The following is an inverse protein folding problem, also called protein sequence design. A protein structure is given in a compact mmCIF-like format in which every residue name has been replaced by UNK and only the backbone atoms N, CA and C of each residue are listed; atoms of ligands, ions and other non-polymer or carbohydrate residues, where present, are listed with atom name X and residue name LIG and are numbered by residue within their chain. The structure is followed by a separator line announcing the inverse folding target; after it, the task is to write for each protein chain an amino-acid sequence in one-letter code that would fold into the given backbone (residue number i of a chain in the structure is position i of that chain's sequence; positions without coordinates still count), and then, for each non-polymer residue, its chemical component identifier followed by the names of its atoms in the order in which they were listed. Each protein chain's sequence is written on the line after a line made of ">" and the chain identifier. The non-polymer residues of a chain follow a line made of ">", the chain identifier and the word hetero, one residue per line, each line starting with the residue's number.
data_IF_974216061387
#
_entry.id   IF_974216061387
#
_cell.length_a   1.000
_cell.length_b   1.000
_cell.length_c   1.000
_cell.angle_alpha   90.00
_cell.angle_beta   90.00
_cell.angle_gamma   90.00
#
_symmetry.space_group_name_H-M   'P 1'
#
loop_
_entity.id
_entity.type
_entity.pdbx_description
1 polymer ?
#
# COMPACT_ATOMS: atom_id res chain seq x y z
N UNK A 1 -27.96 35.86 -46.58
CA UNK A 1 -28.78 34.53 -45.93
C UNK A 1 -27.69 33.59 -45.87
N UNK A 2 -27.38 32.73 -44.82
CA UNK A 2 -26.68 31.89 -44.53
C UNK A 2 -27.21 30.39 -44.63
N UNK A 3 -26.71 29.83 -45.25
CA UNK A 3 -27.23 28.46 -45.74
C UNK A 3 -27.63 27.30 -44.73
N UNK A 4 -28.98 27.05 -44.21
CA UNK A 4 -29.52 26.15 -43.39
C UNK A 4 -28.70 24.98 -43.69
N UNK A 5 -28.05 24.42 -42.87
CA UNK A 5 -27.07 23.30 -42.62
C UNK A 5 -28.62 22.21 -42.38
N UNK A 6 -29.09 21.53 -43.62
CA UNK A 6 -29.86 20.26 -43.29
C UNK A 6 -29.00 19.58 -41.92
N UNK A 7 -29.69 18.72 -41.44
CA UNK A 7 -29.74 17.45 -40.56
C UNK A 7 -29.02 16.40 -41.31
N UNK A 8 -27.83 15.80 -41.24
CA UNK A 8 -27.61 14.57 -42.26
C UNK A 8 -28.03 13.93 -41.09
N UNK A 9 -29.00 13.35 -42.64
CA UNK A 9 -29.92 12.30 -42.14
C UNK A 9 -29.51 10.78 -41.71
N UNK A 10 -30.04 9.96 -41.45
CA UNK A 10 -29.17 8.27 -40.67
C UNK A 10 -28.35 7.96 -41.52
N UNK A 11 -28.60 8.45 -43.21
CA UNK A 11 -27.89 7.26 -44.11
C UNK A 11 -26.44 8.41 -44.11
N UNK A 12 -25.95 9.82 -43.77
CA UNK A 12 -24.95 10.18 -43.70
C UNK A 12 -24.24 9.96 -42.69
N UNK A 13 -24.45 9.47 -41.52
CA UNK A 13 -23.52 8.53 -40.79
C UNK A 13 -23.16 7.35 -41.65
N UNK A 14 -21.86 7.37 -41.56
CA UNK A 14 -21.25 6.58 -42.27
C UNK A 14 -21.03 5.32 -41.44
N UNK A 15 -21.79 4.51 -41.83
CA UNK A 15 -22.04 2.83 -40.64
C UNK A 15 -20.10 2.54 -40.08
N UNK A 16 -20.10 3.59 -39.28
CA UNK A 16 -18.58 3.45 -38.45
C UNK A 16 -19.03 2.12 -38.08
N UNK A 17 -18.69 0.52 -38.91
CA UNK A 17 -18.97 -0.47 -38.18
C UNK A 17 -18.21 -0.86 -36.90
N UNK A 18 -19.76 -0.73 -35.43
CA UNK A 18 -19.80 -0.56 -34.08
C UNK A 18 -18.00 -1.28 -34.26
N UNK A 19 -17.67 0.11 -34.04
CA UNK A 19 -16.35 0.11 -33.71
C UNK A 19 -16.28 0.21 -32.15
N UNK A 20 -17.57 -0.29 -32.49
CA UNK A 20 -18.20 -1.13 -32.25
C UNK A 20 -17.37 -2.24 -30.59
N UNK A 21 -16.06 -1.63 -30.12
CA UNK A 21 -15.55 -2.42 -29.51
C UNK A 21 -15.34 -1.77 -28.31
N UNK A 22 -15.67 -0.47 -28.35
CA UNK A 22 -15.47 0.75 -27.54
C UNK A 22 -16.67 1.12 -26.48
N UNK A 23 -17.65 0.22 -26.92
CA UNK A 23 -19.28 0.72 -25.82
C UNK A 23 -18.64 -0.02 -24.25
N UNK A 24 -17.26 -0.89 -24.02
CA UNK A 24 -16.80 -0.84 -22.66
C UNK A 24 -15.58 -0.91 -22.82
N UNK A 25 -14.96 -0.25 -21.60
CA UNK A 25 -13.93 0.27 -21.09
C UNK A 25 -13.13 -1.26 -20.62
N UNK A 26 -11.93 -1.68 -20.81
CA UNK A 26 -11.17 -2.78 -20.11
C UNK A 26 -9.44 -2.27 -19.43
N UNK A 27 -9.62 -1.55 -19.38
CA UNK A 27 -8.50 -0.65 -18.96
C UNK A 27 -7.35 0.39 -19.09
N UNK A 28 -6.41 0.62 -18.80
CA UNK A 28 -5.35 1.55 -19.08
C UNK A 28 -4.28 1.19 -19.48
N UNK A 29 -3.68 1.60 -21.06
CA UNK A 29 -2.54 0.83 -21.72
C UNK A 29 -1.75 2.27 -22.07
N UNK A 30 -0.94 2.98 -21.75
CA UNK A 30 -0.34 3.91 -21.88
C UNK A 30 1.36 3.55 -22.95
N UNK A 31 0.97 2.66 -23.60
CA UNK A 31 1.79 2.37 -24.56
C UNK A 31 1.71 3.31 -25.69
N UNK A 32 2.84 3.20 -26.78
CA UNK A 32 2.21 3.86 -27.70
C UNK A 32 1.20 3.83 -28.54
N UNK A 33 0.46 4.97 -29.04
CA UNK A 33 -0.60 4.94 -29.39
C UNK A 33 -1.35 3.66 -30.78
N UNK A 34 -0.39 2.79 -31.75
CA UNK A 34 -0.46 1.44 -32.80
C UNK A 34 -0.73 0.68 -31.29
N UNK A 35 0.05 0.70 -30.30
CA UNK A 35 -0.29 -0.64 -29.49
C UNK A 35 -1.30 -0.49 -28.54
N UNK A 36 -2.33 0.83 -28.49
CA UNK A 36 -2.89 0.50 -27.45
C UNK A 36 -4.12 -0.30 -27.92
N UNK A 37 -4.75 -1.62 -27.68
CA UNK A 37 -5.89 -2.41 -28.14
C UNK A 37 -6.82 -2.07 -28.08
N UNK A 38 -8.21 -2.06 -28.62
CA UNK A 38 -9.53 -1.78 -28.13
C UNK A 38 -10.09 -1.64 -27.60
N UNK A 39 -10.52 -1.20 -26.88
CA UNK A 39 -11.20 -0.95 -25.36
C UNK A 39 -10.23 -0.57 -24.29
N UNK A 40 -8.70 0.13 -24.73
CA UNK A 40 -8.46 0.42 -23.48
C UNK A 40 -7.99 2.13 -23.73
N UNK A 41 -7.88 2.93 -22.59
CA UNK A 41 -7.77 4.23 -22.86
C UNK A 41 -5.89 4.57 -22.83
N UNK A 42 -5.38 5.58 -23.31
CA UNK A 42 -4.13 5.84 -23.47
C UNK A 42 -3.95 6.23 -22.01
N UNK A 43 -4.67 7.19 -20.89
CA UNK A 43 -4.33 7.44 -19.83
C UNK A 43 -5.82 7.75 -18.97
N UNK A 44 -5.58 7.39 -17.72
CA UNK A 44 -6.66 7.80 -16.81
C UNK A 44 -6.40 8.10 -15.69
N UNK A 45 -6.75 9.77 -15.40
CA UNK A 45 -5.85 10.26 -14.04
C UNK A 45 -7.26 10.26 -13.02
N UNK A 46 -7.55 9.39 -11.85
CA UNK A 46 -8.80 9.77 -10.90
C UNK A 46 -9.84 9.53 -11.45
N UNK A 47 -9.99 8.06 -12.20
CA UNK A 47 -10.42 7.51 -12.57
C UNK A 47 -10.84 5.97 -11.84
N UNK A 48 -12.02 5.74 -11.59
CA UNK A 48 -12.70 4.43 -11.41
C UNK A 48 -13.50 3.52 -12.48
N UNK A 49 -13.20 2.10 -12.89
CA UNK A 49 -13.29 1.34 -14.27
C UNK A 49 -14.59 0.87 -13.66
N UNK A 50 -16.09 0.97 -14.08
CA UNK A 50 -17.21 0.09 -12.88
C UNK A 50 -17.83 -0.04 -14.28
N UNK A 51 -18.24 -1.54 -14.48
CA UNK A 51 -19.02 -2.15 -15.48
C UNK A 51 -18.53 -2.18 -16.82
N UNK A 52 -17.09 -1.45 -17.02
CA UNK A 52 -16.83 -0.86 -18.43
C UNK A 52 -16.70 0.57 -18.82
N UNK A 53 -17.43 1.48 -17.57
CA UNK A 53 -17.46 2.37 -17.86
C UNK A 53 -16.54 3.63 -16.79
N UNK A 54 -15.98 3.98 -17.21
CA UNK A 54 -14.83 5.08 -16.40
C UNK A 54 -15.85 6.50 -15.95
N UNK A 55 -15.64 6.27 -14.76
CA UNK A 55 -16.29 7.26 -13.97
C UNK A 55 -15.29 7.97 -12.79
N UNK A 56 -15.87 9.38 -12.47
CA UNK A 56 -14.67 9.87 -11.30
C UNK A 56 -14.80 9.28 -10.11
N UNK A 57 -12.86 9.00 -9.51
CA UNK A 57 -13.02 7.70 -8.53
C UNK A 57 -13.60 8.97 -7.08
N UNK A 58 -13.93 8.18 -6.10
CA UNK A 58 -14.48 8.36 -4.99
C UNK A 58 -12.96 9.17 -4.63
N UNK A 59 -13.48 10.56 -3.53
CA UNK A 59 -12.55 11.14 -2.80
C UNK A 59 -11.80 10.54 -1.34
N UNK A 60 -10.94 11.53 -1.26
CA UNK A 60 -10.76 10.95 0.32
C UNK A 60 -11.54 11.75 1.23
N UNK A 61 -11.78 11.11 2.92
CA UNK A 61 -12.59 11.58 3.81
C UNK A 61 -11.67 11.14 4.77
N UNK A 62 -11.31 12.65 5.27
CA UNK A 62 -10.49 12.85 6.53
C UNK A 62 -11.95 12.89 7.55
N UNK A 63 -11.51 11.89 8.29
CA UNK A 63 -13.01 11.80 9.62
C UNK A 63 -12.61 12.75 10.25
N UNK A 64 -13.79 13.44 10.44
CA UNK A 64 -13.23 14.91 11.70
C UNK A 64 -12.56 14.64 12.99
N UNK A 65 -12.92 13.24 13.53
CA UNK A 65 -11.78 12.66 14.38
C UNK A 65 -9.74 12.72 14.13
N UNK A 66 -9.94 13.00 12.66
CA UNK A 66 -8.22 13.31 12.30
C UNK A 66 -8.00 14.42 12.48
N UNK A 67 -8.72 15.09 12.96
CA UNK A 67 -8.21 16.62 13.28
C UNK A 67 -7.79 16.28 14.44
N UNK A 68 -6.86 17.39 14.91
CA UNK A 68 -6.52 17.79 16.23
C UNK A 68 -7.63 18.13 17.14
N UNK A 69 -9.06 18.03 17.90
CA UNK A 69 -9.76 17.84 18.53
C UNK A 69 -10.81 19.98 17.92
N UNK A 70 -12.03 19.08 18.08
CA UNK A 70 -13.23 20.65 17.77
C UNK A 70 -14.08 20.08 18.75
N UNK A 71 -14.89 21.66 18.83
CA UNK A 71 -15.67 21.63 19.76
C UNK A 71 -17.08 20.80 19.48
N UNK A 72 -17.42 20.17 18.27
CA UNK A 72 -18.32 19.75 17.38
C UNK A 72 -18.41 17.53 18.18
N UNK A 73 -17.28 17.67 18.65
CA UNK A 73 -17.17 16.21 19.32
C UNK A 73 -16.73 16.34 20.84
N UNK A 74 -17.67 15.91 21.69
CA UNK A 74 -17.57 16.64 23.20
C UNK A 74 -16.12 15.74 23.63
N UNK A 75 -16.47 14.28 23.54
CA UNK A 75 -15.39 12.77 23.46
C UNK A 75 -14.16 13.53 23.42
N UNK A 76 -13.63 14.38 22.20
CA UNK A 76 -12.31 13.96 22.03
C UNK A 76 -12.06 15.57 22.60
N UNK A 77 -12.51 16.41 23.22
CA UNK A 77 -11.92 17.49 24.11
C UNK A 77 -11.13 16.87 25.05
N UNK A 78 -11.75 15.22 25.24
CA UNK A 78 -10.77 15.00 26.35
C UNK A 78 -9.90 14.49 26.21
N UNK A 79 -9.22 14.18 24.78
CA UNK A 79 -8.13 13.32 24.22
C UNK A 79 -7.17 14.27 24.13
N UNK A 80 -7.49 15.42 23.18
CA UNK A 80 -6.34 16.14 22.14
C UNK A 80 -7.42 17.82 22.79
N UNK A 81 -7.04 18.64 23.02
CA UNK A 81 -7.04 20.05 22.56
C UNK A 81 -6.39 20.94 21.38
N UNK A 82 -7.20 21.15 20.81
CA UNK A 82 -6.67 22.12 19.57
C UNK A 82 -5.98 22.83 20.32
N UNK A 83 -5.57 23.90 21.51
CA UNK A 83 -5.01 24.61 21.39
C UNK A 83 -3.59 23.84 22.06
N UNK A 84 -3.37 22.54 22.28
CA UNK A 84 -2.23 21.88 22.84
C UNK A 84 -1.20 21.96 22.09
N UNK A 85 -0.38 22.94 21.88
CA UNK A 85 0.62 23.45 21.03
C UNK A 85 1.84 21.75 21.12
N UNK A 86 1.92 21.81 22.83
CA UNK A 86 2.50 20.63 22.55
C UNK A 86 2.26 19.47 22.43
N UNK A 87 0.98 18.98 22.18
CA UNK A 87 0.42 18.09 22.16
C UNK A 87 1.05 17.55 20.03
N UNK A 88 0.39 19.04 19.59
CA UNK A 88 0.70 19.38 17.69
C UNK A 88 2.04 18.70 17.67
N UNK A 89 3.27 19.28 18.65
CA UNK A 89 4.84 19.62 17.72
C UNK A 89 4.90 18.00 18.52
N UNK A 90 4.19 17.21 19.26
CA UNK A 90 4.59 15.95 19.92
C UNK A 90 4.37 14.88 18.87
N UNK A 91 2.86 14.93 18.08
CA UNK A 91 1.80 13.94 17.30
C UNK A 91 2.05 14.05 16.07
N UNK A 92 2.61 15.55 15.77
CA UNK A 92 1.70 16.15 14.16
C UNK A 92 2.66 15.02 13.33
N UNK A 93 4.10 14.67 13.18
CA UNK A 93 4.96 14.05 12.57
C UNK A 93 4.55 12.36 12.87
N UNK A 94 4.00 11.96 11.49
CA UNK A 94 3.96 10.20 11.84
C UNK A 94 5.53 9.56 10.94
N UNK A 95 6.35 8.57 11.51
CA UNK A 95 7.46 7.90 10.87
C UNK A 95 6.66 6.56 10.02
N UNK A 96 5.32 6.02 10.53
CA UNK A 96 5.02 4.83 10.26
C UNK A 96 3.42 4.74 10.60
N UNK A 97 2.77 3.45 10.43
CA UNK A 97 1.50 3.05 10.61
C UNK A 97 1.02 2.30 10.22
N UNK A 98 -0.11 1.46 11.03
CA UNK A 98 -0.82 0.28 10.09
C UNK A 98 -2.18 0.38 11.22
N UNK A 99 -2.33 -1.07 11.47
CA UNK A 99 -3.65 -1.47 12.00
C UNK A 99 -3.65 -2.07 13.27
N UNK A 100 -4.40 -1.91 14.33
CA UNK A 100 -4.28 -2.97 15.35
C UNK A 100 -5.41 -3.63 16.10
N UNK A 101 -5.92 -4.86 16.23
CA UNK A 101 -6.90 -5.61 16.13
C UNK A 101 -6.67 -5.95 17.58
N UNK A 102 -7.35 -5.12 18.22
CA UNK A 102 -7.66 -5.56 19.99
C UNK A 102 -8.04 -7.07 20.33
N UNK A 103 -7.61 -8.19 20.36
CA UNK A 103 -8.08 -9.20 20.39
C UNK A 103 -8.88 -9.39 22.34
N UNK A 104 -8.59 -8.64 23.04
CA UNK A 104 -9.18 -8.50 24.28
C UNK A 104 -10.89 -8.07 24.15
N UNK A 105 -11.25 -6.86 23.09
CA UNK A 105 -12.35 -6.27 22.47
C UNK A 105 -12.58 -7.12 21.32
N UNK A 106 -13.40 -8.37 21.13
CA UNK A 106 -13.84 -8.54 20.15
C UNK A 106 -14.70 -7.59 18.73
N UNK A 107 -13.98 -6.85 17.66
CA UNK A 107 -14.18 -5.82 16.39
C UNK A 107 -13.55 -4.77 16.45
N UNK A 108 -12.79 -5.16 17.78
CA UNK A 108 -11.90 -3.11 17.86
C UNK A 108 -10.89 -3.12 16.84
N UNK A 109 -11.25 -2.53 16.03
CA UNK A 109 -9.77 -2.41 15.13
C UNK A 109 -9.51 -0.46 15.28
N UNK A 110 -8.32 -0.45 15.36
CA UNK A 110 -7.59 0.48 15.57
C UNK A 110 -6.53 1.18 14.28
N UNK A 111 -6.67 2.75 14.01
CA UNK A 111 -5.73 2.67 13.26
C UNK A 111 -4.49 3.28 13.81
N UNK A 112 -3.08 2.60 13.79
CA UNK A 112 -2.06 3.44 14.60
C UNK A 112 -0.88 3.70 13.87
N UNK A 113 -0.71 4.44 14.30
CA UNK A 113 0.41 5.95 14.05
C UNK A 113 1.60 5.92 14.75
N UNK A 114 2.79 5.83 14.32
CA UNK A 114 3.98 5.72 14.79
C UNK A 114 4.48 7.44 15.14
N UNK A 115 4.98 7.83 16.29
CA UNK A 115 4.87 9.77 16.23
C UNK A 115 6.05 9.01 17.17
N UNK A 116 7.17 10.45 17.09
CA UNK A 116 8.56 10.35 17.32
C UNK A 116 8.81 9.77 19.08
N UNK A 117 7.65 9.69 19.81
CA UNK A 117 7.85 9.38 21.10
C UNK A 117 6.19 8.82 21.62
N UNK A 118 5.50 8.18 21.22
CA UNK A 118 4.36 7.64 21.40
C UNK A 118 4.02 6.55 20.64
N UNK A 119 2.94 5.69 20.41
CA UNK A 119 2.28 5.69 19.56
C UNK A 119 0.91 5.98 19.78
N UNK A 120 0.09 6.51 18.65
CA UNK A 120 -1.28 7.14 18.70
C UNK A 120 -2.39 6.22 17.62
N UNK A 121 -3.28 5.51 18.64
CA UNK A 121 -4.06 5.07 18.49
C UNK A 121 -5.72 5.81 18.54
N UNK A 122 -6.81 5.47 17.03
CA UNK A 122 -7.32 6.38 16.81
C UNK A 122 -8.29 5.15 16.06
N UNK A 123 -9.64 5.31 16.27
CA UNK A 123 -11.08 4.20 15.49
C UNK A 123 -12.47 5.74 15.58
N UNK A 124 -13.59 4.96 14.96
CA UNK A 124 -14.50 5.75 14.61
C UNK A 124 -15.09 6.61 16.34
N UNK A 125 -15.30 5.74 17.24
CA UNK A 125 -15.88 6.39 18.41
C UNK A 125 -14.63 7.07 19.26
N UNK A 126 -13.66 6.50 19.39
CA UNK A 126 -12.65 6.92 20.14
C UNK A 126 -11.17 7.40 19.44
N UNK A 127 -10.75 8.78 19.84
CA UNK A 127 -9.45 9.09 19.36
C UNK A 127 -8.75 9.45 20.09
N UNK A 128 -7.36 9.10 19.96
CA UNK A 128 -5.87 9.63 20.36
C UNK A 128 -6.20 8.85 21.82
N UNK A 129 -6.31 7.54 21.73
CA UNK A 129 -5.58 6.67 22.82
C UNK A 129 -3.69 6.60 22.84
N UNK A 130 -2.87 7.63 23.32
CA UNK A 130 -1.73 7.38 23.41
C UNK A 130 -0.75 6.46 24.45
N UNK A 131 0.11 5.46 23.42
CA UNK A 131 1.01 4.85 24.26
C UNK A 131 2.31 5.48 24.26
N UNK A 132 2.65 5.91 25.68
CA UNK A 132 4.15 6.78 24.95
C UNK A 132 5.26 5.17 25.21
N UNK A 133 6.38 5.86 24.96
CA UNK A 133 7.68 5.53 24.60
C UNK A 133 8.19 5.45 26.18
N UNK A 134 9.03 4.33 26.44
CA UNK A 134 10.08 4.22 27.48
C UNK A 134 11.00 5.30 27.74
N UNK A 135 11.39 6.22 28.90
CA UNK A 135 12.26 7.46 28.71
C UNK A 135 13.36 7.01 27.53
N UNK A 136 13.70 7.93 26.98
CA UNK A 136 14.92 7.87 26.13
C UNK A 136 14.93 7.05 24.53
N UNK A 137 13.48 6.48 24.42
CA UNK A 137 13.42 5.64 23.72
C UNK A 137 12.75 7.05 22.27
N UNK A 138 12.57 7.38 21.31
CA UNK A 138 12.82 8.15 19.92
C UNK A 138 12.51 6.77 18.64
N UNK A 139 11.56 7.72 17.88
CA UNK A 139 11.96 7.70 16.43
C UNK A 139 12.05 8.92 15.58
N UNK A 140 12.77 8.37 14.84
CA UNK A 140 12.85 9.74 14.11
C UNK A 140 13.12 9.76 12.39
N UNK A 141 12.95 8.13 11.74
CA UNK A 141 13.04 7.76 10.76
C UNK A 141 11.89 7.29 10.02
N UNK A 142 11.75 6.44 9.01
CA UNK A 142 10.43 5.21 8.57
C UNK A 142 10.23 4.13 9.34
N UNK A 143 9.68 3.39 9.56
CA UNK A 143 9.35 2.31 10.44
C UNK A 143 8.06 1.68 10.02
N UNK A 144 8.19 -0.02 10.14
CA UNK A 144 6.72 -0.75 9.97
C UNK A 144 6.48 -1.25 11.52
N UNK A 145 5.31 -1.41 11.15
CA UNK A 145 4.41 -1.95 12.35
C UNK A 145 3.71 -2.91 11.98
N UNK A 146 3.85 -4.47 13.07
CA UNK A 146 3.72 -5.70 12.70
C UNK A 146 2.99 -5.90 14.00
N UNK A 147 1.59 -6.64 13.87
CA UNK A 147 0.79 -6.99 15.16
C UNK A 147 1.44 -8.61 15.02
N UNK A 148 1.48 -9.27 16.46
CA UNK A 148 1.57 -10.67 16.73
C UNK A 148 0.80 -10.72 17.81
N UNK A 149 -0.30 -11.34 17.56
CA UNK A 149 -1.81 -11.32 18.61
C UNK A 149 -1.76 -10.14 19.16
N UNK A 150 -1.87 -9.43 20.63
CA UNK A 150 -1.92 -8.57 21.08
C UNK A 150 -1.20 -7.80 21.23
N UNK A 151 0.05 -7.77 20.55
CA UNK A 151 1.34 -7.63 20.15
C UNK A 151 1.61 -6.47 19.20
N UNK A 152 2.29 -5.21 19.49
CA UNK A 152 2.84 -5.21 18.32
C UNK A 152 4.44 -4.38 18.49
N UNK A 153 4.99 -4.97 17.59
CA UNK A 153 6.01 -4.57 17.46
C UNK A 153 6.31 -3.32 16.48
N UNK A 154 6.90 -2.29 16.16
CA UNK A 154 7.61 -1.55 15.76
C UNK A 154 9.04 -1.62 15.25
N UNK A 155 9.30 -1.98 14.10
CA UNK A 155 10.31 -1.86 13.05
C UNK A 155 11.09 -0.40 12.95
N UNK A 156 12.30 -0.35 13.63
CA UNK A 156 12.71 1.51 13.11
C UNK A 156 14.06 1.42 11.90
N UNK A 157 14.21 0.15 11.28
CA UNK A 157 14.88 -0.18 10.27
C UNK A 157 16.65 0.17 11.05
N UNK A 158 17.65 -0.10 9.98
CA UNK A 158 19.11 -0.42 10.25
C UNK A 158 19.58 -1.05 11.40
N UNK A 159 20.38 -0.47 12.13
CA UNK A 159 21.22 -1.48 13.29
C UNK A 159 19.78 -1.01 14.83
N UNK A 160 18.97 -0.31 14.55
CA UNK A 160 17.88 0.02 15.68
C UNK A 160 17.65 -1.36 16.14
N UNK A 161 17.47 -1.60 17.54
CA UNK A 161 16.45 -2.63 17.84
C UNK A 161 15.13 -1.66 17.87
N UNK A 162 14.66 -3.23 17.97
CA UNK A 162 13.19 -3.25 17.19
C UNK A 162 12.23 -2.77 18.88
N UNK A 163 11.24 -2.07 18.19
CA UNK A 163 10.26 -1.52 19.99
C UNK A 163 8.94 -2.40 19.91
N UNK A 164 8.10 -2.36 21.11
CA UNK A 164 7.63 -3.23 21.57
C UNK A 164 6.66 -3.03 22.27
N UNK A 165 5.35 -3.22 22.25
CA UNK A 165 4.35 -2.53 23.03
C UNK A 165 3.22 -4.03 23.30
N UNK A 166 2.84 -4.42 24.43
CA UNK A 166 2.50 -5.67 24.82
C UNK A 166 1.22 -6.04 25.04
N UNK A 167 0.39 -4.52 24.51
CA UNK A 167 -1.07 -4.85 24.65
C UNK A 167 -2.08 -4.18 25.18
N UNK A 168 -1.17 -4.20 26.20
CA UNK A 168 -1.94 -3.68 27.48
C UNK A 168 -1.98 -1.68 28.03
N UNK A 169 -3.13 -1.07 27.30
CA UNK A 169 -3.25 0.09 27.02
C UNK A 169 -2.47 0.88 28.28
N UNK A 170 -2.21 0.36 29.80
CA UNK A 170 -1.19 0.60 30.66
C UNK A 170 0.41 0.21 31.01
N UNK A 171 0.54 0.05 29.68
CA UNK A 171 1.88 -0.18 29.27
C UNK A 171 2.48 0.89 28.16
N UNK A 172 3.56 1.20 28.41
CA UNK A 172 4.36 1.74 27.70
C UNK A 172 5.14 1.31 26.49
N UNK A 173 5.36 1.61 25.48
CA UNK A 173 6.53 1.06 24.63
C UNK A 173 7.98 1.10 24.95
N UNK A 174 8.53 -0.31 24.75
CA UNK A 174 9.65 -0.60 24.86
C UNK A 174 10.69 -1.06 24.28
N UNK A 175 11.70 -1.15 24.11
CA UNK A 175 12.75 -2.17 23.52
C UNK A 175 12.79 -3.35 23.30
N UNK A 176 12.36 -4.25 22.11
CA UNK A 176 12.31 -5.60 22.22
C UNK A 176 13.24 -6.22 22.64
N UNK A 177 13.72 -6.30 24.09
CA UNK A 177 14.66 -6.94 24.69
C UNK A 177 13.65 -8.14 25.52
N UNK A 178 14.31 -8.80 25.88
CA UNK A 178 13.39 -9.79 26.73
C UNK A 178 13.76 -9.98 28.11
N UNK A 179 13.36 -10.02 28.90
CA UNK A 179 13.78 -9.84 30.45
C UNK A 179 14.71 -10.62 30.77
N UNK A 180 14.73 -11.36 30.24
CA UNK A 180 15.89 -13.01 30.75
C UNK A 180 15.96 -13.95 28.70
N UNK A 181 17.07 -14.30 29.10
CA UNK A 181 16.80 -15.00 27.74
C UNK A 181 16.96 -16.61 27.87
N UNK A 182 15.64 -17.36 27.97
CA UNK A 182 15.40 -18.66 27.78
C UNK A 182 16.91 -19.70 27.31
N UNK A 183 17.06 -21.03 28.43
CA UNK A 183 17.89 -21.38 27.24
C UNK A 183 17.24 -22.22 25.88
N UNK A 184 17.95 -22.24 24.82
CA UNK A 184 18.03 -22.06 23.27
C UNK A 184 17.56 -21.56 22.78
N UNK A 185 17.45 -20.45 23.57
CA UNK A 185 17.26 -18.96 22.40
C UNK A 185 18.48 -18.05 22.45
N UNK A 186 18.07 -16.76 21.22
CA UNK A 186 19.06 -15.80 21.70
C UNK A 186 18.31 -14.20 21.88
N UNK A 187 19.44 -13.47 21.80
CA UNK A 187 18.50 -11.63 21.99
C UNK A 187 18.29 -11.62 20.43
N UNK A 188 17.07 -10.83 20.71
CA UNK A 188 16.37 -10.49 19.35
C UNK A 188 17.28 -9.58 18.21
N UNK A 189 17.61 -9.50 17.00
CA UNK A 189 18.36 -9.08 16.46
C UNK A 189 17.80 -7.63 15.73
N UNK A 190 18.75 -7.07 15.50
CA UNK A 190 18.14 -5.42 15.04
C UNK A 190 17.46 -6.15 13.65
N UNK A 191 17.00 -5.48 13.33
CA UNK A 191 15.67 -5.66 12.16
C UNK A 191 15.56 -4.32 10.85
N UNK A 192 15.52 -5.02 9.74
CA UNK A 192 15.28 -3.71 8.35
C UNK A 192 13.61 -4.31 7.94
N UNK A 193 12.78 -5.09 7.94
CA UNK A 193 12.21 -5.64 7.89
C UNK A 193 11.27 -6.73 9.11
N UNK A 194 9.95 -6.69 8.61
CA UNK A 194 9.78 -8.11 9.34
C UNK A 194 8.10 -8.24 9.17
N UNK A 195 7.48 -9.28 9.58
CA UNK A 195 6.10 -9.85 9.49
C UNK A 195 5.56 -10.76 10.61
N UNK A 196 4.35 -10.96 10.59
CA UNK A 196 3.94 -12.37 11.57
C UNK A 196 3.33 -13.32 10.45
N UNK A 197 3.33 -14.52 11.13
CA UNK A 197 3.97 -15.40 10.05
C UNK A 197 3.80 -16.72 11.03
N UNK A 198 2.72 -17.39 10.52
CA UNK A 198 2.50 -18.59 11.38
C UNK A 198 3.03 -18.97 13.21
N UNK A 199 1.92 -17.95 13.79
CA UNK A 199 1.93 -17.61 14.94
C UNK A 199 3.38 -17.40 15.81
N UNK A 200 4.44 -16.67 14.41
CA UNK A 200 5.95 -16.24 14.80
C UNK A 200 5.91 -15.43 15.00
N UNK A 201 6.59 -14.62 14.93
CA UNK A 201 7.48 -12.77 14.84
C UNK A 201 8.99 -13.08 13.58
N UNK A 202 8.36 -12.67 12.42
CA UNK A 202 10.05 -12.93 11.46
C UNK A 202 10.31 -12.01 11.22
N UNK A 203 11.67 -11.62 11.30
CA UNK A 203 12.65 -10.52 11.50
C UNK A 203 13.71 -10.90 10.42
N UNK A 204 13.55 -9.75 9.35
CA UNK A 204 15.00 -9.76 8.49
C UNK A 204 15.86 -9.15 8.88
N UNK A 205 16.94 -9.67 9.37
CA UNK A 205 18.05 -9.27 9.98
C UNK A 205 19.68 -8.97 9.23
N UNK A 206 20.49 -8.28 9.53
CA UNK A 206 21.28 -8.03 8.38
C UNK A 206 21.40 -7.69 6.99
N UNK A 207 22.20 -8.48 6.16
CA UNK A 207 22.22 -9.09 4.90
C UNK A 207 21.77 -10.34 4.53
N UNK A 208 21.28 -11.17 5.07
CA UNK A 208 21.02 -12.71 4.90
C UNK A 208 20.69 -13.07 5.88
N UNK A 209 20.02 -12.48 6.76
CA UNK A 209 19.67 -13.29 7.89
C UNK A 209 17.84 -13.22 8.02
N UNK A 210 17.11 -14.30 7.86
CA UNK A 210 16.00 -14.45 8.31
C UNK A 210 15.43 -15.35 9.53
N UNK A 211 15.24 -14.40 10.33
CA UNK A 211 15.07 -14.74 11.74
C UNK A 211 13.67 -14.93 12.26
N UNK A 212 13.58 -16.29 12.97
CA UNK A 212 12.00 -16.57 13.61
C UNK A 212 12.14 -16.59 14.89
N UNK A 213 11.03 -15.78 15.75
CA UNK A 213 10.71 -15.68 17.00
C UNK A 213 10.10 -17.52 17.90
N UNK A 214 10.05 -17.50 19.24
CA UNK A 214 8.98 -18.78 19.25
C UNK A 214 7.78 -18.15 19.03
N UNK A 215 6.96 -19.34 18.57
CA UNK A 215 5.75 -19.47 18.41
C UNK A 215 5.00 -18.86 19.89
N UNK A 216 4.22 -17.39 19.54
CA UNK A 216 3.46 -16.82 20.72
C UNK A 216 4.44 -15.95 21.33
N UNK A 217 5.70 -15.78 20.90
CA UNK A 217 6.36 -15.03 21.42
C UNK A 217 7.70 -14.26 20.96
N UNK A 218 7.26 -13.19 20.79
CA UNK A 218 8.03 -12.11 19.69
C UNK A 218 9.09 -11.72 20.82
N UNK A 219 9.61 -12.18 21.76
CA UNK A 219 10.84 -11.62 22.81
C UNK A 219 12.02 -12.43 23.06
N UNK A 220 11.58 -13.78 22.28
CA UNK A 220 12.57 -15.41 22.19
C UNK A 220 12.73 -15.77 21.00
N UNK A 221 13.86 -15.50 20.77
CA UNK A 221 14.50 -16.04 18.94
C UNK A 221 15.41 -17.62 19.60
N UNK A 222 14.82 -18.93 18.20
CA UNK A 222 15.33 -19.79 18.53
C UNK A 222 16.81 -19.80 17.95
N UNK A 223 17.68 -19.79 18.98
CA UNK A 223 19.28 -19.67 18.77
C UNK A 223 19.74 -21.07 17.51
N UNK A 224 18.81 -21.82 17.53
CA UNK A 224 19.62 -23.31 16.90
C UNK A 224 18.79 -23.37 15.41
N UNK A 225 17.76 -22.89 15.19
CA UNK A 225 16.94 -23.41 14.47
C UNK A 225 15.96 -21.96 13.78
N UNK A 226 15.91 -20.84 14.47
CA UNK A 226 15.37 -19.67 14.29
C UNK A 226 16.36 -18.92 13.36
N UNK A 227 17.28 -18.94 12.96
CA UNK A 227 17.92 -18.27 12.44
C UNK A 227 18.24 -18.92 10.92
N UNK A 228 18.06 -18.51 9.75
CA UNK A 228 17.83 -19.11 8.26
C UNK A 228 18.92 -18.49 7.52
N UNK A 229 19.85 -18.58 6.39
CA UNK A 229 20.53 -17.75 6.20
C UNK A 229 19.76 -17.58 4.33
N UNK A 230 19.85 -16.79 3.99
CA UNK A 230 19.24 -16.70 2.72
C UNK A 230 19.87 -16.22 1.68
N UNK A 231 20.95 -17.29 0.89
CA UNK A 231 22.15 -16.91 -0.27
C UNK A 231 22.92 -16.16 0.48
N UNK A 232 23.47 -16.63 1.41
CA UNK A 232 24.85 -15.45 1.90
C UNK A 232 25.98 -15.12 1.35
N UNK A 233 26.25 -14.35 1.23
CA UNK A 233 27.46 -13.82 0.50
C UNK A 233 27.74 -13.22 -0.59
N UNK A 234 26.49 -13.22 -1.38
CA UNK A 234 26.01 -12.75 -2.64
C UNK A 234 26.02 -11.08 -2.73
N UNK A 235 26.31 -10.29 -1.56
CA UNK A 235 26.41 -8.99 -1.43
C UNK A 235 24.82 -8.27 -1.56
N UNK A 236 24.03 -9.03 -2.12
CA UNK A 236 22.36 -8.94 -1.96
C UNK A 236 22.16 -8.51 -0.23
N UNK A 237 21.08 -8.20 -0.27
CA UNK A 237 20.31 -7.59 0.68
C UNK A 237 19.00 -8.49 0.98
N UNK A 238 18.37 -8.19 1.98
CA UNK A 238 17.21 -8.75 2.41
C UNK A 238 16.28 -7.39 2.43
N UNK A 239 15.02 -7.50 1.81
CA UNK A 239 14.46 -6.47 1.54
C UNK A 239 12.94 -6.56 2.39
N UNK A 240 12.18 -7.41 2.09
CA UNK A 240 11.05 -7.76 2.33
C UNK A 240 10.79 -9.43 2.61
N UNK A 241 9.86 -10.05 2.96
CA UNK A 241 9.34 -11.43 3.10
C UNK A 241 7.46 -10.94 3.05
N UNK A 242 7.05 -11.85 2.33
CA UNK A 242 5.44 -11.80 2.28
C UNK A 242 5.13 -13.35 2.23
N UNK A 243 3.99 -13.85 3.19
CA UNK A 243 3.57 -15.23 3.17
C UNK A 243 2.91 -15.62 1.46
N UNK A 244 3.34 -16.57 0.76
CA UNK A 244 2.95 -17.53 -0.57
C UNK A 244 2.69 -18.43 0.53
N UNK A 245 0.35 -18.78 0.38
CA UNK A 245 0.10 -19.73 0.18
C UNK A 245 0.61 -19.95 2.28
N UNK A 246 0.20 -21.00 2.51
CA UNK A 246 0.13 -21.70 4.00
C UNK A 246 1.44 -21.73 4.81
N UNK A 247 2.40 -22.59 3.59
CA UNK A 247 3.63 -22.80 4.26
C UNK A 247 4.92 -22.32 3.91
N UNK A 248 4.98 -21.35 2.90
CA UNK A 248 5.58 -20.99 2.43
C UNK A 248 5.97 -19.13 2.43
N UNK A 249 6.92 -18.41 2.19
CA UNK A 249 7.15 -17.37 2.31
C UNK A 249 8.50 -17.28 0.68
N UNK A 250 7.48 -16.03 0.30
CA UNK A 250 8.27 -15.32 -0.72
C UNK A 250 9.23 -14.29 -0.04
N UNK A 251 10.80 -14.66 -0.02
CA UNK A 251 11.87 -13.81 0.49
C UNK A 251 12.90 -12.73 -0.96
N UNK A 252 12.08 -11.51 -0.67
CA UNK A 252 12.58 -10.32 -1.60
C UNK A 252 14.07 -9.61 -1.00
N UNK A 253 15.21 -10.51 -2.28
CA UNK A 253 16.32 -9.39 -1.87
C UNK A 253 16.37 -8.19 -2.58
N UNK A 254 17.37 -7.65 -2.83
CA UNK A 254 17.75 -6.68 -3.34
C UNK A 254 17.78 -6.60 -5.28
N UNK A 255 18.32 -8.10 -5.39
CA UNK A 255 18.68 -8.16 -6.80
C UNK A 255 18.14 -10.21 -6.62
N UNK A 256 17.66 -10.59 -5.97
CA UNK A 256 17.35 -12.09 -6.12
C UNK A 256 16.03 -12.15 -4.96
N UNK A 257 15.16 -13.77 -5.95
CA UNK A 257 14.19 -13.90 -5.02
C UNK A 257 14.22 -15.10 -4.69
N UNK A 258 13.86 -15.84 -3.58
CA UNK A 258 13.87 -16.60 -3.09
C UNK A 258 12.11 -17.44 -2.24
N UNK A 259 12.18 -18.70 -2.13
CA UNK A 259 11.32 -19.04 -1.52
C UNK A 259 11.35 -20.07 -0.03
N UNK A 260 11.29 -19.39 0.91
CA UNK A 260 11.41 -19.83 2.16
C UNK A 260 10.08 -21.01 2.02
N UNK A 261 10.50 -22.40 2.72
CA UNK A 261 9.28 -23.91 2.76
C UNK A 261 9.72 -24.31 4.07
N UNK A 262 8.50 -24.21 4.82
CA UNK A 262 8.87 -24.97 6.01
C UNK A 262 7.39 -25.45 6.63
N UNK A 263 7.06 -26.90 6.56
CA UNK A 263 6.02 -28.05 6.24
C UNK A 263 5.38 -28.24 7.38
N UNK A 264 6.40 -28.24 8.58
CA UNK A 264 5.79 -28.72 9.66
C UNK A 264 5.96 -27.27 10.93
N UNK A 265 5.43 -27.17 12.01
CA UNK A 265 5.91 -25.85 12.88
C UNK A 265 6.95 -25.95 13.34
N UNK A 266 7.87 -27.23 13.52
CA UNK A 266 9.71 -27.09 13.50
C UNK A 266 10.39 -26.74 12.21
N UNK A 267 11.21 -25.86 12.62
CA UNK A 267 11.89 -24.97 11.73
C UNK A 267 13.07 -26.13 11.45
N UNK A 268 13.16 -27.13 11.56
CA UNK A 268 14.38 -28.94 11.56
C UNK A 268 13.79 -28.73 9.77
N UNK A 269 12.38 -28.49 8.88
CA UNK A 269 12.51 -28.98 7.58
C UNK A 269 12.66 -27.82 6.76
N UNK A 270 13.27 -26.59 7.40
CA UNK A 270 12.88 -25.87 6.36
C UNK A 270 14.18 -25.90 4.89
N UNK A 271 13.85 -25.15 3.99
CA UNK A 271 14.15 -25.02 2.69
C UNK A 271 14.08 -23.48 2.08
N UNK A 272 15.05 -23.65 1.62
CA UNK A 272 15.47 -21.89 0.67
C UNK A 272 15.77 -22.69 -0.48
N UNK A 273 14.70 -22.09 -1.54
CA UNK A 273 14.72 -22.08 -3.08
C UNK A 273 15.16 -21.08 -3.42
N UNK A 274 15.88 -20.71 -4.71
CA UNK A 274 16.45 -19.79 -5.09
C UNK A 274 15.64 -19.37 -6.69
N UNK A 275 15.32 -18.47 -6.94
CA UNK A 275 14.31 -18.48 -8.07
C UNK A 275 15.18 -17.82 -9.43
N UNK A 276 15.28 -17.76 -10.27
CA UNK A 276 15.87 -17.35 -11.64
C UNK A 276 15.34 -16.14 -12.19
N UNK A 277 15.63 -15.22 -11.09
CA UNK A 277 14.85 -13.60 -11.69
C UNK A 277 15.53 -12.67 -11.05
N UNK A 278 16.05 -12.03 -12.31
CA UNK A 278 16.39 -10.21 -12.08
C UNK A 278 15.68 -9.19 -11.70
N UNK A 279 16.26 -8.79 -10.62
CA UNK A 279 15.46 -7.76 -9.91
C UNK A 279 16.42 -6.63 -9.34
N UNK A 280 15.34 -5.36 -9.10
CA UNK A 280 16.56 -4.02 -8.41
C UNK A 280 15.14 -3.70 -7.73
N UNK A 281 14.94 -4.42 -6.27
CA UNK A 281 13.94 -4.37 -5.02
C UNK A 281 14.47 -3.55 -4.12
N UNK A 282 13.69 -2.07 -3.97
CA UNK A 282 13.97 -1.38 -2.69
C UNK A 282 13.14 -0.48 -2.39
N UNK A 283 12.28 -1.05 -2.55
CA UNK A 283 10.69 -1.01 -2.14
C UNK A 283 9.89 -1.89 -1.15
N UNK A 284 10.29 -2.04 0.13
CA UNK A 284 10.29 -3.53 0.98
C UNK A 284 8.45 -3.64 1.39
N UNK A 285 8.00 -2.26 1.76
CA UNK A 285 6.45 -2.15 1.92
C UNK A 285 5.67 -2.10 0.73
N UNK A 286 6.05 -2.31 -0.33
CA UNK A 286 4.86 -2.50 -1.88
C UNK A 286 4.89 -3.98 -1.95
N UNK A 287 6.05 -5.13 -1.57
CA UNK A 287 5.33 -6.33 -1.22
C UNK A 287 3.99 -6.95 -0.79
N UNK A 288 3.18 -7.45 -0.85
CA UNK A 288 1.78 -7.80 -0.37
C UNK A 288 1.97 -9.19 -1.23
N UNK A 289 0.43 -9.75 -0.21
CA UNK A 289 0.01 -10.60 -1.03
C UNK A 289 -1.63 -10.26 -1.68
N UNK A 290 -1.61 -11.00 -2.74
CA UNK A 290 -3.43 -10.54 -3.38
C UNK A 290 -3.64 -11.86 -4.69
N UNK A 291 -4.64 -12.21 -4.31
CA UNK A 291 -5.21 -13.35 -5.05
C UNK A 291 -4.50 -14.74 -5.51
N UNK A 292 -4.03 -14.87 -4.10
CA UNK A 292 -2.78 -16.16 -4.42
C UNK A 292 -1.86 -15.80 -4.76
N UNK A 293 -1.38 -14.70 -5.25
CA UNK A 293 -0.32 -14.25 -5.50
C UNK A 293 0.55 -13.16 -4.67
N UNK A 294 1.81 -12.72 -5.03
CA UNK A 294 2.80 -11.74 -4.14
C UNK A 294 2.85 -11.23 -5.34
N UNK A 295 2.78 -9.44 -4.84
CA UNK A 295 2.84 -8.43 -5.80
C UNK A 295 4.13 -8.12 -4.97
N UNK A 296 4.96 -7.10 -5.97
CA UNK A 296 5.61 -6.05 -5.44
C UNK A 296 5.83 -4.97 -6.73
N UNK A 297 6.51 -4.21 -6.31
CA UNK A 297 7.13 -3.11 -7.41
C UNK A 297 8.88 -2.92 -7.00
N UNK A 298 9.38 -3.12 -8.14
CA UNK A 298 11.01 -2.48 -8.65
C UNK A 298 11.09 -1.67 -9.66
N UNK A 299 12.33 -1.64 -9.50
CA UNK A 299 12.69 -0.65 -10.88
C UNK A 299 12.39 -0.94 -11.94
N UNK A 300 11.93 -2.03 -12.63
CA UNK A 300 11.57 -2.72 -13.87
C UNK A 300 9.97 -2.49 -13.84
N UNK A 301 9.32 -2.04 -12.59
CA UNK A 301 7.56 -2.42 -12.89
C UNK A 301 7.29 -3.36 -11.66
N UNK A 302 5.92 -3.22 -11.95
CA UNK A 302 5.20 -4.12 -10.90
C UNK A 302 5.27 -5.58 -11.46
N UNK A 303 5.48 -6.48 -10.37
CA UNK A 303 5.44 -8.16 -10.95
C UNK A 303 4.79 -8.72 -9.94
N UNK A 304 4.58 -10.20 -10.30
CA UNK A 304 3.95 -10.79 -9.51
C UNK A 304 4.60 -12.37 -9.68
N UNK A 305 4.48 -13.03 -8.18
CA UNK A 305 4.81 -14.37 -8.51
C UNK A 305 3.91 -15.23 -7.52
N UNK A 306 3.36 -16.45 -8.38
CA UNK A 306 2.37 -17.82 -7.66
C UNK A 306 2.89 -18.56 -7.77
N UNK A 307 2.70 -19.74 -6.75
CA UNK A 307 3.43 -21.17 -6.95
C UNK A 307 2.85 -21.79 -8.56
N UNK A 308 3.84 -22.10 -9.32
CA UNK A 308 3.16 -22.89 -10.59
C UNK A 308 4.00 -23.84 -10.22
N UNK A 309 4.69 -24.68 -9.49
CA UNK A 309 4.31 -26.17 -9.43
C UNK A 309 5.44 -26.78 -7.85
N UNK A 310 5.23 -27.76 -7.65
CA UNK A 310 5.76 -28.26 -6.73
C UNK A 310 6.36 -29.52 -6.91
N UNK A 311 7.57 -29.32 -7.15
CA UNK A 311 8.24 -31.00 -7.69
C UNK A 311 8.41 -31.80 -6.51
N UNK A 312 8.56 -33.18 -7.16
CA UNK A 312 8.62 -34.48 -6.31
C UNK A 312 9.99 -34.03 -4.96
N UNK A 313 10.80 -33.09 -5.25
CA UNK A 313 11.35 -32.49 -4.02
C UNK A 313 11.08 -31.99 -3.06
N UNK A 314 9.80 -31.53 -3.30
CA UNK A 314 8.71 -30.38 -2.69
C UNK A 314 9.90 -29.20 -2.82
N UNK A 315 10.05 -28.96 -3.94
CA UNK A 315 11.14 -27.90 -4.49
C UNK A 315 9.89 -26.71 -5.11
N UNK A 316 9.83 -26.06 -4.27
CA UNK A 316 9.22 -24.70 -5.25
C UNK A 316 9.23 -23.96 -6.38
N UNK A 317 8.65 -24.09 -7.41
CA UNK A 317 8.90 -23.00 -8.88
C UNK A 317 7.60 -22.23 -8.71
N UNK A 318 8.05 -20.82 -9.18
CA UNK A 318 7.53 -20.10 -9.00
C UNK A 318 6.81 -19.57 -10.44
N UNK A 319 6.22 -19.20 -10.75
CA UNK A 319 5.50 -18.39 -12.24
C UNK A 319 5.50 -16.65 -11.54
N UNK A 320 6.23 -16.53 -12.65
CA UNK A 320 6.94 -15.17 -12.32
C UNK A 320 6.22 -14.38 -13.48
N UNK A 321 5.52 -13.16 -13.29
CA UNK A 321 5.06 -12.44 -14.34
C UNK A 321 5.51 -10.55 -14.08
N UNK A 322 6.75 -10.84 -15.04
CA UNK A 322 7.02 -9.36 -15.02
C UNK A 322 6.41 -8.53 -16.28
N UNK A 323 5.33 -8.94 -16.67
CA UNK A 323 4.62 -8.27 -17.93
C UNK A 323 3.35 -7.59 -17.08
N UNK A 324 3.49 -7.47 -16.05
CA UNK A 324 2.12 -6.63 -15.25
C UNK A 324 1.48 -5.36 -15.50
N UNK A 325 3.15 -4.35 -15.80
CA UNK A 325 3.55 -2.73 -15.50
C UNK A 325 3.46 -2.44 -17.01
N UNK A 326 3.75 -3.73 -17.94
CA UNK A 326 4.04 -3.16 -19.63
C UNK A 326 3.16 -2.28 -19.75
N UNK A 327 1.84 -1.92 -19.87
CA UNK A 327 0.72 -1.32 -19.88
C UNK A 327 1.41 0.23 -19.34
N UNK A 328 1.56 0.36 -18.10
CA UNK A 328 2.25 1.54 -17.84
C UNK A 328 3.32 2.17 -17.50
N UNK A 329 4.37 1.17 -18.22
CA UNK A 329 5.56 1.54 -18.48
C UNK A 329 6.57 3.06 -18.52
N UNK A 330 5.21 3.86 -19.30
CA UNK A 330 5.53 5.25 -19.16
C UNK A 330 5.48 5.92 -17.84
N UNK A 331 5.04 5.62 -16.93
CA UNK A 331 4.35 6.08 -15.73
C UNK A 331 5.70 5.41 -14.38
N UNK A 332 5.81 4.25 -14.62
CA UNK A 332 7.14 3.63 -13.87
C UNK A 332 8.60 4.00 -14.37
N UNK A 333 8.75 4.47 -15.77
CA UNK A 333 9.53 5.53 -15.83
C UNK A 333 9.63 6.96 -15.05
N UNK A 334 8.70 7.40 -15.06
CA UNK A 334 8.63 8.47 -13.88
C UNK A 334 8.59 8.71 -12.46
N UNK A 335 8.94 7.55 -12.06
CA UNK A 335 9.23 7.00 -10.27
C UNK A 335 10.46 7.46 -10.05
N UNK A 336 10.43 8.27 -8.66
CA UNK A 336 11.15 8.79 -8.27
C UNK A 336 12.23 7.69 -7.21
N UNK A 337 12.95 6.92 -7.88
CA UNK A 337 13.32 5.53 -6.94
C UNK A 337 14.33 6.39 -5.74
N UNK A 338 14.70 7.08 -5.84
CA UNK A 338 15.40 7.57 -4.76
C UNK A 338 14.29 7.50 -3.47
N UNK A 339 13.40 7.16 -3.51
CA UNK A 339 12.62 7.69 -2.42
C UNK A 339 11.58 6.14 -2.50
N UNK A 340 12.01 4.58 -3.00
CA UNK A 340 11.71 3.65 -2.80
C UNK A 340 11.16 3.37 -1.46
N UNK A 341 12.29 3.54 -0.53
CA UNK A 341 11.90 3.00 0.61
C UNK A 341 10.48 3.70 1.42
N UNK A 342 10.13 4.82 0.80
CA UNK A 342 8.62 5.62 1.51
C UNK A 342 7.63 4.95 0.65
N UNK A 343 7.79 4.35 -0.55
CA UNK A 343 6.47 3.62 -0.95
C UNK A 343 5.76 2.27 -0.41
N UNK A 344 4.86 2.54 -0.56
CA UNK A 344 3.97 1.53 0.24
C UNK A 344 2.81 0.66 -0.87
N UNK A 345 1.86 -0.39 -0.50
CA UNK A 345 1.21 -1.05 -1.19
C UNK A 345 -0.07 -1.37 -0.26
N UNK A 346 -1.67 -1.47 -0.39
CA UNK A 346 -2.57 -1.98 0.10
C UNK A 346 -2.80 -2.48 -1.20
N UNK A 347 -3.95 -3.24 -0.71
CA UNK A 347 -5.03 -4.35 -1.33
C UNK A 347 -6.26 -4.79 -0.21
N UNK A 348 -7.61 -4.20 -1.44
CA UNK A 348 -8.93 -4.44 -1.08
C UNK A 348 -9.54 -5.06 -1.70
N UNK A 349 -10.77 -5.56 -1.59
CA UNK A 349 -11.36 -6.79 -2.16
C UNK A 349 -11.24 -6.32 -3.50
N UNK A 350 -11.54 -5.13 -4.03
CA UNK A 350 -11.90 -4.90 -5.59
C UNK A 350 -10.25 -4.35 -6.54
N UNK A 351 -9.24 -3.78 -5.48
CA UNK A 351 -8.01 -3.09 -6.42
C UNK A 351 -6.87 -3.18 -5.37
N UNK A 352 -5.72 -3.27 -5.96
CA UNK A 352 -4.30 -2.92 -5.26
C UNK A 352 -4.03 -1.72 -5.49
N UNK A 353 -3.40 -1.01 -4.62
CA UNK A 353 -2.83 0.81 -4.68
C UNK A 353 -1.74 0.20 -4.48
N UNK A 354 -0.73 1.03 -5.26
CA UNK A 354 0.79 0.96 -4.83
C UNK A 354 1.07 2.43 -5.15
N UNK A 355 1.59 3.36 -3.44
CA UNK A 355 1.95 4.70 -3.51
C UNK A 355 3.29 5.02 -4.06
N UNK A 356 3.53 5.74 -4.60
CA UNK A 356 5.13 6.06 -5.54
C UNK A 356 4.82 7.90 -5.50
N UNK A 357 6.32 8.23 -5.38
CA UNK A 357 6.66 9.65 -5.93
C UNK A 357 6.98 9.56 -7.58
N UNK A 358 6.15 10.40 -8.26
CA UNK A 358 6.63 10.42 -9.28
C UNK A 358 7.27 12.12 -9.89
N UNK A 359 8.21 11.85 -10.69
CA UNK A 359 9.04 12.88 -10.98
C UNK A 359 9.87 13.81 -10.40
N UNK A 360 9.12 14.95 -9.83
CA UNK A 360 9.99 15.87 -8.91
C UNK A 360 9.39 15.42 -7.27
N UNK A 361 8.68 14.46 -7.03
CA UNK A 361 7.87 14.52 -5.83
C UNK A 361 8.89 13.60 -5.26
N UNK A 362 9.44 14.27 -3.67
CA UNK A 362 9.78 13.70 -3.13
C UNK A 362 8.79 12.42 -1.62
N UNK A 363 7.92 12.66 -1.62
CA UNK A 363 7.48 11.36 -0.91
C UNK A 363 6.01 11.14 -2.00
N UNK A 364 5.63 10.13 -1.87
CA UNK A 364 4.73 9.33 -2.07
C UNK A 364 3.28 9.62 -2.34
N UNK A 365 3.10 10.77 -3.10
CA UNK A 365 1.75 11.22 -3.63
C UNK A 365 0.71 10.96 -4.86
N UNK A 366 1.63 9.76 -5.42
CA UNK A 366 0.38 9.43 -6.54
C UNK A 366 0.16 8.07 -5.92
N UNK A 367 -1.27 7.34 -6.62
CA UNK A 367 -1.08 5.84 -6.56
C UNK A 367 -1.25 5.60 -7.85
N UNK A 368 -0.72 4.42 -8.11
CA UNK A 368 -0.96 3.40 -9.24
C UNK A 368 -2.17 2.26 -8.84
N UNK A 369 -3.21 2.84 -9.52
CA UNK A 369 -4.67 1.15 -9.03
C UNK A 369 -4.44 0.27 -10.13
N UNK A 370 -4.56 -0.68 -9.78
CA UNK A 370 -4.73 -1.94 -10.38
C UNK A 370 -6.36 -2.55 -9.94
N UNK A 371 -7.44 -2.33 -11.30
CA UNK A 371 -8.10 -2.95 -10.82
C UNK A 371 -8.29 -4.73 -10.70
N UNK A 372 -8.61 -5.48 -10.09
CA UNK A 372 -8.65 -6.75 -9.31
C UNK A 372 -10.08 -7.87 -9.93
N UNK A 373 -10.90 -6.91 -10.24
CA UNK A 373 -12.11 -7.22 -11.09
C UNK A 373 -11.53 -7.97 -12.78
N UNK A 374 -11.71 -6.76 -13.40
CA UNK A 374 -11.11 -6.64 -14.66
C UNK A 374 -9.30 -6.95 -15.32
N UNK A 375 -8.38 -7.41 -13.79
CA UNK A 375 -7.35 -7.44 -14.15
C UNK A 375 -6.58 -6.73 -14.77
N UNK A 376 -6.47 -5.50 -14.99
CA UNK A 376 -5.97 -4.47 -15.29
C UNK A 376 -5.45 -3.15 -14.62
N UNK A 377 -4.53 -2.58 -15.09
CA UNK A 377 -4.46 -1.07 -14.58
C UNK A 377 -5.43 -0.60 -14.52
N UNK A 378 -6.10 0.18 -13.75
CA UNK A 378 -7.56 1.13 -14.29
C UNK A 378 -7.01 2.87 -14.18
N UNK A 379 -6.91 2.93 -13.44
CA UNK A 379 -6.15 4.59 -13.08
C UNK A 379 -4.54 4.99 -12.02
N UNK A 380 -4.15 6.16 -12.79
CA UNK A 380 -3.27 6.76 -11.42
C UNK A 380 -3.98 8.05 -10.43
N UNK A 381 -4.03 7.77 -9.58
CA UNK A 381 -4.81 8.84 -8.42
C UNK A 381 -3.24 9.62 -7.96
N UNK A 382 -3.93 10.81 -8.07
CA UNK A 382 -3.29 12.64 -7.40
C UNK A 382 -4.56 13.04 -7.42
N UNK A 383 -3.86 14.12 -6.34
CA UNK A 383 -4.99 14.97 -5.50
C UNK A 383 -4.25 16.31 -5.83
N UNK A 384 -4.91 17.04 -5.59
CA UNK A 384 -4.67 18.67 -5.44
C UNK A 384 -4.47 18.85 -4.54
N UNK A 385 -2.38 19.00 -4.20
CA UNK A 385 -1.53 19.26 -3.65
C UNK A 385 -1.48 21.02 -2.65
N UNK A 386 -2.53 21.93 -3.22
CA UNK A 386 -2.58 23.07 -2.88
C UNK A 386 -3.19 23.17 -1.51
N UNK A 387 -4.47 22.45 -1.25
CA UNK A 387 -4.98 21.75 -0.50
C UNK A 387 -4.78 20.95 0.96
N UNK A 388 -4.33 19.66 0.20
CA UNK A 388 -3.57 18.77 1.03
C UNK A 388 -1.69 18.73 0.83
N UNK A 389 -1.87 19.79 1.14
CA UNK A 389 -0.01 20.04 0.78
C UNK A 389 0.81 19.23 1.69
N UNK A 390 1.59 18.26 1.43
CA UNK A 390 2.06 17.29 2.22
C UNK A 390 1.49 15.94 2.82
N UNK A 391 0.73 15.83 1.73
CA UNK A 391 -0.85 14.50 2.47
C UNK A 391 0.30 13.35 1.19
N UNK A 392 0.59 12.45 1.58
CA UNK A 392 2.23 11.56 1.03
C UNK A 392 1.26 10.36 2.06
N UNK A 393 0.92 9.22 1.48
CA UNK A 393 0.87 8.06 1.69
C UNK A 393 2.10 6.92 2.32
N UNK A 394 2.69 6.82 3.86
CA UNK A 394 3.51 6.59 3.93
C UNK A 394 3.10 5.17 4.65
N UNK A 395 1.99 4.53 5.01
CA UNK A 395 1.45 3.36 5.51
C UNK A 395 -0.32 3.36 4.99
N UNK A 396 -0.55 2.02 5.19
CA UNK A 396 -2.25 2.09 5.50
C UNK A 396 -2.54 1.05 6.24
N UNK A 397 -3.32 1.50 6.80
CA UNK A 397 -4.84 0.73 7.73
C UNK A 397 -6.20 0.06 7.12
N UNK A 398 -6.01 -1.00 6.57
CA UNK A 398 -6.95 -2.03 5.66
C UNK A 398 -7.82 -2.15 6.97
N UNK A 399 -9.25 -2.13 6.18
CA UNK A 399 -10.14 -3.22 7.21
C UNK A 399 -10.87 -2.24 7.75
N UNK A 400 -10.77 -1.05 8.63
CA UNK A 400 -10.25 -0.41 9.83
C UNK A 400 -12.49 -0.07 9.44
N UNK A 401 -13.28 -0.39 10.65
CA UNK A 401 -14.88 -0.13 10.68
C UNK A 401 -14.85 1.61 10.68
N UNK A 402 -15.99 1.78 9.95
CA UNK A 402 -16.38 3.38 9.77
C UNK A 402 -17.38 3.45 9.04
N UNK A 403 -18.51 4.06 9.57
CA UNK A 403 -19.79 3.53 9.59
C UNK A 403 -20.40 2.68 9.22
N UNK A 404 -20.35 1.67 10.08
CA UNK A 404 -20.62 0.30 9.46
C UNK A 404 -19.69 -0.61 8.43
N UNK A 405 -18.93 0.46 7.68
CA UNK A 405 -18.17 -0.74 6.96
C UNK A 405 -16.71 -0.80 6.78
N UNK A 406 -15.91 -2.02 6.85
CA UNK A 406 -14.35 -2.01 6.11
C UNK A 406 -14.02 -1.22 5.37
N UNK A 407 -13.06 0.25 5.77
CA UNK A 407 -12.68 1.12 5.10
C UNK A 407 -11.31 1.34 4.60
N UNK A 408 -10.51 0.97 3.47
CA UNK A 408 -9.12 1.69 3.44
C UNK A 408 -8.59 2.99 3.87
N UNK A 409 -7.66 3.16 5.03
CA UNK A 409 -7.27 4.23 5.62
C UNK A 409 -6.13 4.36 5.27
N UNK A 410 -5.69 5.64 4.52
CA UNK A 410 -4.15 6.15 4.25
C UNK A 410 -3.98 7.02 5.65
N UNK A 411 -2.10 6.97 5.77
CA UNK A 411 -1.88 7.38 7.26
C UNK A 411 -0.97 8.51 6.23
N UNK A 412 -0.33 9.49 6.64
CA UNK A 412 0.56 10.49 5.86
C UNK A 412 1.82 10.67 7.46
N UNK A 413 2.38 11.19 6.47
CA UNK A 413 3.51 11.87 7.31
C UNK A 413 2.95 12.67 8.18
N UNK A 414 2.33 13.72 7.97
CA UNK A 414 1.74 14.69 8.55
C UNK A 414 0.65 14.41 9.76
N UNK A 415 0.65 13.45 10.15
CA UNK A 415 -0.19 12.70 11.06
C UNK A 415 -1.61 12.89 10.44
N UNK A 416 -2.06 13.43 8.79
CA UNK A 416 -3.19 13.23 8.44
C UNK A 416 -3.85 11.48 8.58
N UNK A 417 -5.31 11.08 8.77
CA UNK A 417 -5.95 10.35 8.40
C UNK A 417 -6.85 10.31 7.14
N UNK A 418 -6.64 9.17 6.25
CA UNK A 418 -7.87 9.59 5.27
C UNK A 418 -8.40 8.47 5.18
N UNK A 419 -9.90 7.81 4.80
CA UNK A 419 -10.26 7.17 4.05
C UNK A 419 -10.35 7.13 2.77
N UNK A 420 -9.97 5.99 2.16
CA UNK A 420 -9.51 6.33 0.43
C UNK A 420 -10.79 6.07 -0.30
N UNK A 421 -11.56 6.25 -1.10
CA UNK A 421 -12.49 6.13 -2.24
C UNK A 421 -13.90 6.35 -1.84
N UNK A 422 -13.96 7.12 -0.42
CA UNK A 422 -15.30 7.41 0.01
C UNK A 422 -16.21 8.65 -0.40
N UNK A 423 -16.68 9.59 -0.63
CA UNK A 423 -16.97 10.98 -1.22
C UNK A 423 -16.95 11.08 -2.85
N UNK A 424 -18.27 10.86 -3.75
CA UNK A 424 -18.32 11.33 -4.88
C UNK A 424 -17.82 12.72 -5.02
N UNK A 425 -17.28 12.71 -5.88
CA UNK A 425 -16.96 14.07 -6.50
C UNK A 425 -16.10 14.70 -6.12
N UNK A 426 -15.82 14.83 -4.57
CA UNK A 426 -14.51 15.83 -4.40
C UNK A 426 -13.51 15.11 -2.70
N UNK A 427 -12.82 15.51 -2.94
CA UNK A 427 -11.56 15.34 -1.94
C UNK A 427 -11.47 16.09 -0.59
N UNK A 428 -12.76 15.67 0.57
CA UNK A 428 -12.12 16.46 1.87
C UNK A 428 -10.72 16.26 2.18
N UNK A 429 -10.24 17.54 2.60
CA UNK A 429 -9.11 17.36 2.93
C UNK A 429 -8.96 18.37 4.08
N UNK A 430 -9.90 18.36 5.07
CA UNK A 430 -9.34 18.78 6.12
C UNK A 430 -10.62 19.79 6.69
N UNK A 431 -10.01 20.75 7.47
CA UNK A 431 -11.70 21.47 7.91
C UNK A 431 -10.62 22.74 8.77
N UNK A 432 -11.71 23.96 8.29
CA UNK A 432 -11.25 25.11 8.85
C UNK A 432 -12.19 25.52 10.07
N UNK A 433 -11.98 25.18 11.52
CA UNK A 433 -12.83 25.11 12.54
C UNK A 433 -13.83 24.03 12.35
N UNK A 434 -15.13 24.21 12.14
CA UNK A 434 -16.21 23.25 11.85
C UNK A 434 -16.57 22.77 10.37
N UNK A 435 -16.03 23.81 9.34
CA UNK A 435 -16.19 23.73 8.03
C UNK A 435 -15.23 22.78 7.34
N UNK A 436 -15.77 21.85 6.70
CA UNK A 436 -15.13 21.52 6.04
C UNK A 436 -14.42 22.02 4.62
N UNK A 437 -13.49 21.24 4.84
CA UNK A 437 -12.39 22.26 3.41
C UNK A 437 -12.66 20.90 2.06
N UNK A 438 -13.28 21.16 1.09
CA UNK A 438 -13.72 20.27 -0.22
C UNK A 438 -12.67 20.59 -1.40
N UNK A 439 -11.61 19.56 -2.12
CA UNK A 439 -11.33 20.15 -3.41
C UNK A 439 -11.72 18.77 -4.42
N UNK A 440 -12.20 19.74 -5.38
CA UNK A 440 -12.98 18.80 -6.56
C UNK A 440 -11.73 18.09 -7.24
N UNK A 441 -12.08 16.96 -7.59
CA UNK A 441 -11.34 15.43 -7.77
C UNK A 441 -11.17 16.30 -9.35
N UNK A 442 -10.14 16.41 -10.02
CA UNK A 442 -9.83 16.91 -11.46
C UNK A 442 -9.47 15.64 -12.20
N UNK A 443 -10.29 15.42 -12.91
CA UNK A 443 -10.48 13.42 -13.66
C UNK A 443 -9.84 13.58 -15.32
N UNK A 444 -9.09 13.02 -15.87
CA UNK A 444 -8.76 13.46 -17.01
C UNK A 444 -8.71 11.85 -17.76
N UNK A 445 -9.32 11.77 -18.73
CA UNK A 445 -9.41 10.33 -19.70
C UNK A 445 -9.37 11.05 -21.23
N UNK A 446 -8.03 10.11 -21.82
CA UNK A 446 -7.21 10.29 -22.56
C UNK A 446 -7.79 9.08 -23.41
N UNK A 447 -8.47 8.82 -24.48
CA UNK A 447 -9.03 7.36 -25.51
C UNK A 447 -7.59 7.41 -26.24
N UNK A 448 -7.62 5.79 -27.28
CA UNK A 448 -6.52 5.85 -27.93
C UNK A 448 -6.58 6.72 -28.91
N UNK A 449 -5.42 6.86 -30.11
CA UNK A 449 -5.83 7.17 -31.14
C UNK A 449 -6.99 6.28 -32.10
N UNK A 450 -8.09 6.81 -33.16
CA UNK A 450 -8.74 5.91 -33.97
C UNK A 450 -8.25 6.36 -35.32
N UNK A 451 -8.31 5.78 -35.69
CA UNK A 451 -7.75 5.57 -37.26
C UNK A 451 -9.47 5.07 -38.58
N UNK A 452 -9.73 4.80 -37.42
CA UNK A 452 -11.28 3.80 -38.13
C UNK A 452 -10.74 3.49 -39.79
N UNK A 453 -9.60 2.05 -39.63
CA UNK A 453 -9.17 1.22 -40.32
C UNK A 453 -8.59 2.07 -41.73
N UNK A 454 -7.73 3.12 -41.48
CA UNK A 454 -7.26 3.93 -42.21
C UNK A 454 -5.83 4.25 -41.75
N UNK A 455 -4.46 4.39 -42.78
CA UNK A 455 -3.54 5.27 -41.97
C UNK A 455 -3.77 6.58 -42.40
N UNK A 456 -4.49 7.61 -43.02
CA UNK A 456 -4.91 8.36 -43.54
C UNK A 456 -5.17 9.34 -42.46
N UNK A 457 -4.61 10.70 -42.42
CA UNK A 457 -5.42 11.61 -41.43
C UNK A 457 -6.82 12.15 -41.71
N UNK A 458 -7.38 11.53 -40.66
CA UNK A 458 -9.04 11.54 -40.68
C UNK A 458 -9.38 12.80 -39.97
N UNK A 459 -10.29 13.94 -40.42
CA UNK A 459 -10.92 14.79 -39.93
C UNK A 459 -12.16 14.75 -39.00
N UNK A 460 -12.10 14.29 -37.38
CA UNK A 460 -13.32 14.05 -36.98
C UNK A 460 -14.51 15.43 -36.90
N UNK A 461 -15.61 15.45 -37.44
CA UNK A 461 -16.42 16.04 -37.37
C UNK A 461 -17.60 16.42 -36.28
N UNK A 462 -17.39 15.31 -35.23
CA UNK A 462 -18.14 15.59 -34.00
C UNK A 462 -17.67 14.33 -32.87
N UNK A 463 -17.76 14.81 -31.92
CA UNK A 463 -17.51 14.09 -30.67
C UNK A 463 -18.98 14.13 -29.90
N UNK A 464 -19.22 13.12 -29.14
CA UNK A 464 -20.22 13.30 -28.13
C UNK A 464 -19.92 12.22 -27.19
N UNK A 465 -19.86 13.35 -26.00
CA UNK A 465 -19.34 13.27 -24.38
C UNK A 465 -20.71 13.13 -23.40
N UNK A 466 -21.04 11.84 -22.97
CA UNK A 466 -22.27 12.18 -21.94
C UNK A 466 -21.71 11.86 -20.90
N UNK A 467 -21.95 12.74 -20.29
CA UNK A 467 -21.19 13.72 -18.67
C UNK A 467 -22.73 13.00 -17.78
N UNK A 468 -23.10 12.07 -16.84
CA UNK A 468 -23.97 11.65 -16.10
C UNK A 468 -23.85 12.44 -14.83
#
# INVERSE_FOLDING_TARGET
>A
MLPRHQPLGPRDTPDLPAATGDLAFAGMDMRAPPLVPPGFVSSALNLRLVEGVYESRRGWAAPAWSRHASADFPYRASYLRDDDAAYIAAYATTYGGGVFADPGDEGDTWIVRVCATALVFTRETEIGRIVPFAPGITVSGACQIIQNFNQLIIIRGGELTSLYWAGAWSDVVKELVPSSIASGYAAVPPASYGLAWRERTVLLSGRDELVLSAIFDSTQYDATYGIIYVNRGRGDTLRAAVPLGSSSLLVLKSQSLHVYTSVAAALTDARIDTQPVEMQFDSPLTAIAADNKVWWLDRRGVRTAEIGSIEVDNKVLLRIDSTVSDRIAPLIRRIAWKYAALFSAAVTTERIYFSVALDQQTLPQTLLVWNRQVSAWESYDQWNTTDLVNFAVLAWAPAVPWLNEPRLFAISANGRQAAYDYHLGEDLVGYIGTTPRRAAITSTLTTRGYTAGSAEAKKFTRAQVQLD
#
